data_IF_184107715435
#
_entry.id   IF_184107715435
#
_cell.length_a   1.000
_cell.length_b   1.000
_cell.length_c   1.000
_cell.angle_alpha   90.00
_cell.angle_beta   90.00
_cell.angle_gamma   90.00
#
_symmetry.space_group_name_H-M   'P 1'
#
loop_
_entity.id
_entity.type
_entity.pdbx_description
1 polymer ?
#
# COMPACT_ATOMS: atom_id res chain seq x y z
N UNK A 1 -11.91 -26.09 64.28
CA UNK A 1 -11.92 -25.11 64.56
C UNK A 1 -11.06 -24.07 63.58
N UNK A 2 -11.87 -23.49 62.92
CA UNK A 2 -11.89 -22.84 61.94
C UNK A 2 -11.44 -21.24 62.29
N UNK A 3 -10.99 -20.67 61.22
CA UNK A 3 -11.04 -19.27 62.12
C UNK A 3 -9.86 -18.50 60.97
N UNK A 4 -11.18 -18.24 59.82
CA UNK A 4 -11.52 -16.70 58.74
C UNK A 4 -10.62 -15.44 59.36
N UNK A 5 -9.92 -15.19 58.86
CA UNK A 5 -9.63 -13.31 58.79
C UNK A 5 -9.58 -12.80 57.44
N UNK A 6 -10.25 -12.11 57.36
CA UNK A 6 -10.65 -10.92 55.77
C UNK A 6 -10.37 -9.38 56.20
N UNK A 7 -10.08 -9.42 54.95
CA UNK A 7 -10.71 -7.50 54.64
C UNK A 7 -9.62 -7.03 55.30
N UNK A 8 -8.63 -6.11 54.16
CA UNK A 8 -8.99 -4.73 54.38
C UNK A 8 -8.62 -4.38 52.86
N UNK A 9 -9.75 -3.83 52.34
CA UNK A 9 -9.44 -2.99 51.00
C UNK A 9 -9.22 -1.54 51.17
N UNK A 10 -8.02 -0.99 50.46
CA UNK A 10 -7.95 0.59 50.69
C UNK A 10 -8.96 0.98 49.58
N UNK A 11 -9.52 2.07 50.32
CA UNK A 11 -10.61 3.22 49.42
C UNK A 11 -9.33 4.32 49.28
N UNK A 12 -9.20 4.44 48.06
CA UNK A 12 -8.68 5.97 47.17
C UNK A 12 -9.84 7.15 47.56
N UNK A 13 -9.70 8.26 47.50
CA UNK A 13 -10.44 9.73 47.70
C UNK A 13 -10.92 9.82 46.23
N UNK A 14 -12.11 9.96 46.03
CA UNK A 14 -12.73 10.86 45.08
C UNK A 14 -12.04 12.16 44.85
N UNK A 15 -11.24 12.95 44.06
CA UNK A 15 -11.20 14.00 43.62
C UNK A 15 -12.26 14.54 42.77
N UNK A 16 -12.61 16.25 42.39
CA UNK A 16 -13.29 16.79 42.09
C UNK A 16 -13.48 16.44 40.58
N UNK A 17 -14.62 16.71 40.46
CA UNK A 17 -14.89 17.68 38.38
C UNK A 17 -14.44 19.28 39.17
N UNK A 18 -13.81 19.67 37.84
CA UNK A 18 -14.11 21.40 36.88
C UNK A 18 -12.78 21.12 36.29
N UNK A 19 -12.92 22.01 34.92
CA UNK A 19 -12.21 22.49 33.59
C UNK A 19 -13.26 22.14 32.14
N UNK A 20 -14.44 23.02 32.15
CA UNK A 20 -14.73 22.89 30.73
C UNK A 20 -13.34 23.82 30.14
N UNK A 21 -12.80 23.42 28.91
CA UNK A 21 -12.31 24.01 27.80
C UNK A 21 -12.75 23.15 26.44
N UNK A 22 -13.79 24.40 26.29
CA UNK A 22 -14.06 24.23 25.21
C UNK A 22 -12.80 25.26 23.76
N UNK A 23 -12.25 24.10 23.78
CA UNK A 23 -11.26 24.86 22.55
C UNK A 23 -11.90 24.21 21.24
N UNK A 24 -11.74 25.24 20.54
CA UNK A 24 -12.55 26.32 19.54
C UNK A 24 -12.27 24.86 17.93
N UNK A 25 -13.74 24.23 18.09
CA UNK A 25 -14.04 23.81 16.47
C UNK A 25 -13.67 24.50 15.43
N UNK A 26 -12.43 24.60 14.77
CA UNK A 26 -12.22 25.20 13.32
C UNK A 26 -12.87 24.84 12.51
N UNK A 27 -14.27 25.37 12.32
CA UNK A 27 -14.96 24.30 11.09
C UNK A 27 -14.04 24.83 9.63
N UNK A 28 -13.52 23.61 9.49
CA UNK A 28 -13.23 23.22 8.20
C UNK A 28 -14.27 23.44 7.06
N UNK A 29 -13.51 24.27 6.53
CA UNK A 29 -14.75 24.90 5.50
C UNK A 29 -14.91 24.29 4.43
N UNK A 30 -15.97 23.62 4.26
CA UNK A 30 -17.01 22.94 3.42
C UNK A 30 -16.40 23.19 2.01
N UNK A 31 -15.89 21.81 1.67
CA UNK A 31 -15.55 21.20 0.38
C UNK A 31 -16.97 20.63 0.03
N UNK A 32 -17.58 21.27 -1.28
CA UNK A 32 -18.28 20.23 -1.75
C UNK A 32 -18.84 19.28 -1.79
N UNK A 33 -19.69 18.28 -2.03
CA UNK A 33 -19.26 16.78 -1.91
C UNK A 33 -18.90 16.71 -3.62
N UNK A 34 -17.80 16.12 -3.88
CA UNK A 34 -17.62 15.41 -5.31
C UNK A 34 -16.14 15.84 -5.81
N UNK A 35 -15.63 17.01 -5.43
CA UNK A 35 -13.99 17.66 -5.44
C UNK A 35 -12.81 16.25 -3.98
N UNK A 36 -12.14 16.08 -5.43
CA UNK A 36 -11.07 15.48 -4.65
C UNK A 36 -10.43 16.30 -4.69
N UNK A 37 -9.95 17.51 -3.44
CA UNK A 37 -8.80 17.89 -3.28
C UNK A 37 -7.44 17.01 -3.34
N UNK A 38 -7.11 17.45 -4.67
CA UNK A 38 -5.12 17.19 -4.62
C UNK A 38 -4.88 18.13 -3.01
N UNK A 39 -4.27 16.64 -2.30
CA UNK A 39 -3.64 16.97 -1.28
C UNK A 39 -2.41 17.79 -1.40
N UNK A 40 -2.33 19.00 -0.33
CA UNK A 40 -0.74 19.66 -1.02
C UNK A 40 0.12 19.20 -1.12
N UNK A 41 1.22 18.86 -1.23
CA UNK A 41 2.58 18.03 -1.51
C UNK A 41 2.78 18.21 -0.24
N UNK A 42 2.51 18.90 0.94
CA UNK A 42 2.54 18.38 2.36
C UNK A 42 1.56 17.59 3.05
N UNK A 43 0.80 16.97 2.26
CA UNK A 43 -0.31 16.08 2.54
C UNK A 43 0.26 14.50 2.01
N UNK A 44 0.40 14.99 0.74
CA UNK A 44 1.33 13.64 0.17
C UNK A 44 2.58 13.73 0.68
N UNK A 45 3.69 14.62 1.19
CA UNK A 45 4.43 13.77 1.72
C UNK A 45 4.49 13.51 2.99
N UNK A 46 3.27 13.65 3.86
CA UNK A 46 2.94 13.20 5.29
C UNK A 46 2.15 11.84 4.85
N UNK A 47 1.42 11.76 4.02
CA UNK A 47 1.63 9.84 4.03
C UNK A 47 1.92 9.32 3.15
N UNK A 48 3.52 9.88 2.95
CA UNK A 48 4.38 9.05 2.12
C UNK A 48 4.87 8.34 3.79
N UNK A 49 5.59 9.47 4.32
CA UNK A 49 6.03 9.10 6.11
C UNK A 49 5.23 8.06 6.58
N UNK A 50 3.86 8.02 6.78
CA UNK A 50 2.95 7.33 7.12
C UNK A 50 3.08 6.05 7.15
N UNK A 51 2.96 5.92 5.44
CA UNK A 51 3.88 4.54 5.41
C UNK A 51 4.71 4.11 5.40
N UNK A 52 5.63 4.90 5.36
CA UNK A 52 7.17 4.36 5.72
C UNK A 52 7.09 3.56 7.11
N UNK A 53 6.57 4.86 8.38
CA UNK A 53 6.50 4.56 9.47
C UNK A 53 5.37 3.23 9.73
N UNK A 54 4.51 2.77 9.01
CA UNK A 54 3.27 1.63 9.48
C UNK A 54 4.07 0.67 8.99
N UNK A 55 5.15 0.00 8.14
CA UNK A 55 5.82 -0.79 7.42
C UNK A 55 6.99 -1.48 8.62
N UNK A 56 7.84 -0.04 9.07
CA UNK A 56 8.65 -0.28 10.47
C UNK A 56 7.85 -0.87 11.76
N UNK A 57 6.30 -0.58 11.69
CA UNK A 57 5.83 -0.62 13.34
C UNK A 57 4.88 -2.07 13.26
N UNK A 58 4.58 -2.44 11.80
CA UNK A 58 3.64 -3.60 11.63
C UNK A 58 4.57 -5.11 11.22
N UNK A 59 4.43 -6.35 12.09
CA UNK A 59 4.94 -7.21 11.73
C UNK A 59 5.80 -7.69 11.66
N UNK A 60 6.61 -7.42 10.33
CA UNK A 60 8.28 -8.07 10.18
C UNK A 60 9.14 -7.05 10.35
N UNK A 61 8.78 -5.00 10.52
CA UNK A 61 9.19 -4.57 10.75
C UNK A 61 10.88 -4.32 9.34
N UNK A 62 10.24 -4.21 8.56
CA UNK A 62 11.02 -3.74 7.06
C UNK A 62 11.50 -2.50 7.52
N UNK A 63 12.55 -2.84 7.49
CA UNK A 63 13.61 -1.47 7.30
C UNK A 63 13.08 -0.50 5.93
N UNK A 64 12.64 0.98 5.51
CA UNK A 64 12.30 0.76 4.30
C UNK A 64 12.83 2.31 3.73
N UNK A 65 14.10 2.34 4.83
CA UNK A 65 14.84 3.24 4.30
C UNK A 65 16.08 2.71 3.22
N UNK A 66 16.07 3.06 1.77
CA UNK A 66 16.98 2.87 1.24
C UNK A 66 18.36 3.62 1.98
N UNK A 67 19.44 2.48 1.07
CA UNK A 67 21.22 3.63 1.23
C UNK A 67 21.08 4.58 1.00
N UNK A 68 20.36 4.98 -0.20
CA UNK A 68 20.23 6.24 -0.18
C UNK A 68 18.77 7.09 -0.51
N UNK A 69 18.69 8.52 -0.08
CA UNK A 69 17.88 9.17 -0.53
C UNK A 69 16.74 9.22 -1.82
N UNK A 70 15.38 9.03 -1.25
CA UNK A 70 14.41 9.08 -2.41
C UNK A 70 14.29 10.68 -2.68
N UNK A 71 14.26 10.80 -4.19
CA UNK A 71 13.30 12.20 -4.60
C UNK A 71 12.53 12.10 -5.10
N UNK A 72 11.44 13.34 -4.75
CA UNK A 72 9.89 13.27 -5.19
C UNK A 72 9.76 14.46 -5.81
N UNK A 73 9.72 14.52 -7.26
CA UNK A 73 9.86 15.58 -8.29
C UNK A 73 8.45 15.90 -8.62
N UNK A 74 7.75 17.12 -8.50
CA UNK A 74 6.56 17.45 -8.75
C UNK A 74 6.73 18.80 -8.77
N UNK A 75 5.73 19.37 -9.48
CA UNK A 75 5.00 18.60 -11.05
C UNK A 75 5.72 18.52 -11.99
N UNK A 76 5.65 17.07 -12.30
CA UNK A 76 6.44 16.03 -13.27
C UNK A 76 5.72 16.81 -15.31
N UNK A 77 6.71 17.57 -15.51
CA UNK A 77 5.85 18.59 -16.82
C UNK A 77 6.69 17.29 -18.07
N UNK A 78 7.69 16.32 -17.37
CA UNK A 78 8.07 15.91 -18.58
C UNK A 78 7.94 14.06 -18.93
N UNK A 79 7.88 13.75 -20.05
CA UNK A 79 7.52 12.22 -20.72
C UNK A 79 8.64 11.59 -19.76
N UNK A 80 9.26 11.65 -18.57
CA UNK A 80 10.59 10.58 -17.92
C UNK A 80 9.66 9.44 -17.57
N UNK A 81 8.25 9.04 -17.38
CA UNK A 81 7.82 7.63 -16.97
C UNK A 81 7.19 6.87 -18.88
N UNK A 82 7.67 7.36 -20.31
CA UNK A 82 7.90 6.90 -21.12
C UNK A 82 6.68 6.14 -21.81
N UNK A 83 5.23 7.03 -21.22
CA UNK A 83 4.47 6.36 -22.28
C UNK A 83 4.34 6.24 -23.52
N UNK A 84 3.65 5.49 -24.09
CA UNK A 84 3.90 5.15 -25.86
C UNK A 84 2.43 5.95 -26.06
N UNK A 85 1.45 7.11 -25.65
CA UNK A 85 1.19 8.29 -26.17
C UNK A 85 1.42 9.28 -25.69
N UNK A 86 2.56 9.54 -25.20
CA UNK A 86 3.65 11.02 -24.82
C UNK A 86 2.32 11.38 -23.94
N UNK A 87 1.64 10.85 -23.38
CA UNK A 87 1.38 11.65 -22.66
C UNK A 87 1.81 11.96 -20.88
N UNK A 88 2.23 12.49 -19.99
CA UNK A 88 2.68 12.85 -18.54
C UNK A 88 1.63 11.66 -17.49
N UNK A 89 2.42 11.30 -17.31
CA UNK A 89 2.60 10.51 -15.74
C UNK A 89 3.29 10.38 -14.64
N UNK A 90 2.51 9.81 -13.46
CA UNK A 90 3.91 8.82 -12.53
C UNK A 90 4.16 8.03 -12.59
N UNK A 91 5.47 8.10 -12.09
CA UNK A 91 6.32 6.85 -11.84
C UNK A 91 7.22 6.72 -11.06
N UNK A 92 7.77 5.81 -10.70
CA UNK A 92 9.12 5.46 -9.80
C UNK A 92 10.27 5.09 -11.10
N UNK A 93 11.74 5.45 -10.57
CA UNK A 93 12.72 4.34 -10.63
C UNK A 93 13.90 3.99 -9.63
N UNK A 94 14.57 2.87 -10.76
CA UNK A 94 15.36 2.39 -9.63
C UNK A 94 17.06 3.18 -9.20
N UNK A 95 16.94 4.85 -9.47
CA UNK A 95 17.91 5.87 -9.24
C UNK A 95 17.35 6.32 -7.89
N UNK A 96 16.15 6.07 -7.36
CA UNK A 96 15.78 6.46 -6.26
C UNK A 96 14.56 7.69 -6.55
N UNK A 97 14.75 8.13 -7.96
CA UNK A 97 13.25 9.27 -7.91
C UNK A 97 12.21 8.92 -8.46
N UNK A 98 11.31 9.55 -7.86
CA UNK A 98 9.78 9.48 -8.12
C UNK A 98 9.35 10.06 -8.77
N UNK A 99 8.51 10.58 -9.90
CA UNK A 99 7.94 11.94 -10.73
C UNK A 99 6.38 11.64 -10.27
N UNK A 100 5.72 12.96 -10.14
CA UNK A 100 4.49 12.80 -9.83
C UNK A 100 3.55 13.89 -10.68
N UNK A 101 2.32 13.50 -11.27
CA UNK A 101 1.92 14.62 -12.54
C UNK A 101 0.69 15.21 -11.63
N UNK A 102 -0.02 16.58 -11.23
CA UNK A 102 -0.74 16.71 -10.65
C UNK A 102 -2.14 16.09 -10.27
N UNK A 103 -2.87 15.33 -11.55
CA UNK A 103 -3.64 14.94 -11.28
C UNK A 103 -3.54 13.51 -10.12
N UNK A 104 -2.00 13.02 -9.98
CA UNK A 104 -1.75 12.02 -9.71
C UNK A 104 -1.08 12.45 -7.76
N UNK A 105 -1.36 13.45 -7.39
CA UNK A 105 -0.50 14.12 -6.16
C UNK A 105 -2.02 13.79 -5.14
N UNK A 106 -1.75 12.23 -5.25
CA UNK A 106 -2.52 11.81 -4.13
C UNK A 106 -1.41 10.83 -2.61
N UNK A 107 -1.98 10.86 -1.89
CA UNK A 107 -0.93 9.54 -0.76
C UNK A 107 -1.51 8.49 -1.31
N UNK A 108 -2.51 8.29 -1.52
CA UNK A 108 -2.50 6.53 -2.43
C UNK A 108 -1.03 6.67 -3.74
N UNK A 109 -1.17 7.37 -4.85
CA UNK A 109 -0.39 7.22 -6.06
C UNK A 109 1.03 7.05 -4.99
N UNK A 110 1.31 8.19 -4.30
CA UNK A 110 2.73 8.32 -4.01
C UNK A 110 3.39 6.91 -3.38
N UNK A 111 2.13 6.51 -2.49
CA UNK A 111 2.43 4.84 -1.45
C UNK A 111 2.51 4.04 -2.31
N UNK A 112 1.99 3.80 -3.90
CA UNK A 112 2.12 3.11 -4.91
C UNK A 112 3.50 3.37 -5.29
N UNK A 113 3.97 4.04 -6.01
CA UNK A 113 5.10 4.54 -6.49
C UNK A 113 6.53 4.48 -5.55
N UNK A 114 6.10 4.42 -3.57
CA UNK A 114 6.89 4.18 -3.32
C UNK A 114 7.00 2.48 -2.51
N UNK A 115 6.28 1.98 -2.80
CA UNK A 115 6.04 0.58 -3.01
C UNK A 115 7.39 -0.11 -4.26
N UNK A 116 7.31 0.73 -5.53
CA UNK A 116 8.27 0.19 -6.24
C UNK A 116 9.98 0.51 -5.52
N UNK A 117 10.05 1.51 -4.73
CA UNK A 117 11.15 1.63 -4.29
C UNK A 117 11.51 0.49 -3.21
N UNK A 118 10.34 -0.08 -2.76
CA UNK A 118 10.52 -1.01 -1.99
C UNK A 118 11.05 -2.42 -2.62
N UNK A 119 10.35 -2.44 -3.81
CA UNK A 119 10.68 -3.28 -5.12
C UNK A 119 12.46 -3.53 -5.78
N UNK A 120 12.92 -2.30 -6.18
CA UNK A 120 14.31 -2.39 -6.38
C UNK A 120 14.91 -2.66 -4.97
N UNK A 121 14.79 -2.25 -4.21
CA UNK A 121 15.49 -2.48 -2.58
C UNK A 121 15.66 -3.92 -2.60
N UNK A 122 14.44 -4.71 -2.46
CA UNK A 122 14.26 -6.22 -2.47
C UNK A 122 14.83 -6.57 -3.47
N UNK A 123 14.96 -6.63 -4.75
CA UNK A 123 15.36 -6.93 -5.98
C UNK A 123 16.62 -6.57 -6.26
N UNK A 124 17.09 -5.79 -5.56
CA UNK A 124 19.16 -5.01 -5.85
C UNK A 124 18.74 -4.72 -7.59
N UNK A 125 17.88 -3.54 -7.58
CA UNK A 125 17.88 -3.08 -8.66
C UNK A 125 17.17 -3.62 -10.14
N UNK A 126 17.17 -4.87 -9.35
CA UNK A 126 16.78 -5.85 -11.23
C UNK A 126 15.28 -6.02 -11.33
N UNK A 127 14.91 -5.45 -12.21
CA UNK A 127 13.54 -5.53 -12.73
C UNK A 127 13.34 -5.95 -13.50
N UNK A 128 12.35 -7.21 -13.36
CA UNK A 128 11.70 -8.27 -14.59
C UNK A 128 11.10 -7.26 -15.74
N UNK A 129 12.31 -7.99 -16.72
CA UNK A 129 11.87 -7.21 -17.77
C UNK A 129 11.90 -5.66 -18.36
N UNK A 130 12.35 -5.00 -17.59
CA UNK A 130 12.58 -3.96 -17.79
C UNK A 130 11.67 -2.80 -17.59
N UNK A 131 10.66 -3.17 -16.86
CA UNK A 131 9.05 -2.71 -17.24
C UNK A 131 8.33 -2.15 -16.16
N UNK A 132 9.20 -2.54 -14.69
CA UNK A 132 8.95 -1.61 -13.57
C UNK A 132 8.83 -0.32 -13.18
N UNK A 133 7.63 0.18 -12.54
CA UNK A 133 6.91 1.43 -12.66
C UNK A 133 6.52 2.51 -13.90
N UNK A 134 6.34 1.58 -14.91
CA UNK A 134 6.01 1.96 -16.51
C UNK A 134 4.63 2.63 -16.15
N UNK A 135 3.95 2.97 -17.03
CA UNK A 135 2.58 3.66 -16.95
C UNK A 135 1.40 2.39 -17.04
N UNK A 136 0.23 1.92 -16.40
CA UNK A 136 -0.18 1.27 -16.29
C UNK A 136 -2.37 1.85 -16.25
N UNK A 137 -3.03 0.89 -15.32
CA UNK A 137 -4.16 0.91 -15.44
C UNK A 137 -4.55 -0.24 -14.57
N UNK A 138 -5.49 -0.04 -13.41
CA UNK A 138 -4.95 -1.32 -12.36
C UNK A 138 -6.18 -2.39 -12.86
N UNK A 139 -6.82 -2.31 -14.33
CA UNK A 139 -7.33 -3.07 -14.93
C UNK A 139 -6.61 -3.62 -16.18
N UNK A 140 -5.81 -3.28 -16.70
CA UNK A 140 -5.05 -3.47 -18.11
C UNK A 140 -4.41 -5.03 -17.72
N UNK A 141 -3.97 -5.76 -19.14
CA UNK A 141 -3.13 -6.71 -19.34
C UNK A 141 -1.86 -6.45 -19.36
N UNK A 142 -0.85 -6.81 -18.98
CA UNK A 142 0.29 -6.38 -19.04
C UNK A 142 1.65 -7.42 -19.59
N UNK A 143 2.97 -7.67 -19.75
CA UNK A 143 3.26 -8.33 -19.65
C UNK A 143 4.41 -8.69 -18.73
N UNK A 144 4.59 -10.35 -18.37
CA UNK A 144 4.59 -10.85 -16.39
C UNK A 144 5.55 -9.55 -15.95
N UNK A 145 6.50 -8.88 -15.90
CA UNK A 145 7.56 -8.27 -15.29
C UNK A 145 6.33 -6.64 -15.21
N UNK A 146 5.79 -6.53 -15.78
CA UNK A 146 5.40 -5.54 -15.24
C UNK A 146 3.92 -5.37 -14.54
N UNK A 147 3.49 -6.25 -14.81
CA UNK A 147 2.17 -6.99 -13.84
C UNK A 147 2.53 -6.98 -12.07
N UNK A 148 3.85 -7.67 -12.63
CA UNK A 148 4.63 -8.31 -10.99
C UNK A 148 5.03 -7.04 -10.19
N UNK A 149 5.75 -6.10 -10.58
CA UNK A 149 5.49 -5.01 -10.47
C UNK A 149 4.40 -3.94 -9.44
N UNK A 150 3.83 -4.23 -10.65
CA UNK A 150 2.53 -2.81 -9.92
C UNK A 150 1.94 -3.80 -8.98
N UNK A 151 1.74 -5.24 -8.99
CA UNK A 151 0.61 -5.60 -7.95
C UNK A 151 1.86 -5.75 -6.88
N UNK A 152 2.86 -5.84 -6.76
CA UNK A 152 3.72 -5.46 -5.67
C UNK A 152 3.59 -4.64 -4.77
N UNK A 153 3.93 -3.42 -5.72
CA UNK A 153 3.81 -2.25 -4.81
C UNK A 153 1.97 -1.75 -4.47
N UNK A 154 1.52 -2.34 -4.89
CA UNK A 154 -0.34 -2.36 -4.35
C UNK A 154 -0.65 -3.40 -3.33
N UNK A 155 0.01 -4.58 -3.45
CA UNK A 155 0.47 -5.42 -2.62
C UNK A 155 0.94 -4.34 -0.93
N UNK A 156 2.01 -3.80 -0.89
CA UNK A 156 2.54 -2.65 0.01
C UNK A 156 1.45 -2.22 0.50
N UNK A 157 1.09 -1.34 -0.02
CA UNK A 157 -0.64 -0.64 -0.03
C UNK A 157 -1.17 -1.26 1.07
N UNK A 158 -1.17 -2.51 1.09
CA UNK A 158 -2.32 -3.24 1.60
C UNK A 158 -1.44 -3.58 3.07
N UNK A 159 -0.38 -4.41 3.05
CA UNK A 159 0.29 -4.43 4.21
C UNK A 159 0.41 -2.96 4.86
N UNK A 160 0.90 -2.44 4.44
CA UNK A 160 1.16 -0.89 5.46
C UNK A 160 0.09 -0.04 5.87
N UNK A 161 -1.21 -0.87 5.62
CA UNK A 161 -2.88 -0.14 6.10
C UNK A 161 -3.57 -1.12 6.62
N UNK A 162 -3.49 -2.95 7.02
CA UNK A 162 -4.06 -3.28 6.98
C UNK A 162 -3.14 -4.79 8.01
N UNK A 163 -3.96 -4.78 8.67
CA UNK A 163 -3.55 -6.13 9.91
C UNK A 163 -3.32 -7.24 9.26
N UNK A 164 -2.35 -8.14 9.43
CA UNK A 164 -2.66 -9.75 8.59
C UNK A 164 -3.43 -10.21 8.84
N UNK A 165 -4.03 -10.32 9.47
CA UNK A 165 -5.42 -10.54 10.00
C UNK A 165 -6.94 -10.13 9.54
N UNK A 166 -6.69 -9.26 8.66
CA UNK A 166 -7.47 -8.44 8.44
C UNK A 166 -8.90 -9.28 7.71
N UNK A 167 -9.99 -9.80 7.92
CA UNK A 167 -10.86 -10.22 7.30
C UNK A 167 -11.13 -10.03 5.54
N UNK A 168 -10.45 -8.54 5.15
CA UNK A 168 -10.57 -7.96 4.18
C UNK A 168 -9.50 -7.41 3.19
N UNK A 169 -8.53 -7.76 1.88
CA UNK A 169 -8.33 -6.71 1.55
C UNK A 169 -8.86 -5.98 0.56
N UNK A 170 -9.74 -4.83 1.07
CA UNK A 170 -10.73 -4.01 0.14
C UNK A 170 -10.48 -2.44 0.10
N UNK A 171 -9.39 -2.21 0.93
CA UNK A 171 -9.34 -0.62 0.99
C UNK A 171 -7.69 -0.41 0.55
N UNK A 172 -6.97 0.53 -0.58
CA UNK A 172 -8.06 1.01 -1.31
C UNK A 172 -8.67 0.55 -2.73
N UNK A 173 -8.39 -0.89 -2.95
CA UNK A 173 -8.97 -1.49 -3.94
C UNK A 173 -8.84 -2.79 -2.96
N UNK A 174 -9.87 -3.55 -4.20
CA UNK A 174 -10.34 -4.85 -3.37
C UNK A 174 -9.57 -6.04 -4.21
N UNK A 175 -7.99 -6.37 -3.45
CA UNK A 175 -7.14 -7.44 -4.28
C UNK A 175 -7.84 -9.01 -3.52
N UNK A 176 -8.75 -9.04 -3.14
CA UNK A 176 -8.99 -10.14 -2.75
C UNK A 176 -10.86 -10.91 -3.48
N UNK A 177 -11.23 -9.65 -4.20
CA UNK A 177 -11.92 -9.88 -5.88
C UNK A 177 -11.46 -9.13 -6.61
N UNK A 178 -10.13 -9.83 -7.65
CA UNK A 178 -9.82 -9.00 -8.62
C UNK A 178 -10.46 -9.08 -9.83
N UNK A 179 -11.93 -9.93 -9.59
CA UNK A 179 -12.57 -10.72 -10.67
C UNK A 179 -13.36 -9.46 -11.30
N UNK A 180 -13.39 -8.63 -10.71
CA UNK A 180 -14.03 -6.90 -11.20
C UNK A 180 -13.32 -6.09 -12.44
N UNK A 181 -11.69 -6.76 -12.50
CA UNK A 181 -11.13 -6.17 -13.46
C UNK A 181 -10.83 -6.81 -14.72
N UNK A 182 -11.69 -8.31 -14.66
CA UNK A 182 -11.22 -9.57 -15.92
C UNK A 182 -9.71 -10.16 -15.94
N UNK A 183 -10.04 -11.59 -15.67
CA UNK A 183 -8.84 -12.35 -15.52
C UNK A 183 -8.46 -11.92 -17.18
N UNK A 184 -7.14 -11.56 -17.61
CA UNK A 184 -6.45 -11.66 -18.97
C UNK A 184 -6.36 -13.08 -19.51
N UNK A 185 -7.03 -13.73 -20.55
CA UNK A 185 -7.94 -14.51 -21.28
C UNK A 185 -7.00 -15.79 -21.18
N UNK A 186 -5.41 -15.88 -20.90
CA UNK A 186 -5.00 -17.12 -20.82
C UNK A 186 -3.99 -16.68 -19.92
N UNK A 187 -3.76 -15.68 -19.36
CA UNK A 187 -2.09 -15.82 -18.17
C UNK A 187 -2.85 -14.49 -17.56
N UNK A 188 -3.27 -14.74 -16.18
CA UNK A 188 -3.36 -13.26 -15.13
C UNK A 188 -2.58 -12.19 -14.94
N UNK A 189 -1.78 -11.50 -16.45
CA UNK A 189 -0.78 -10.59 -16.10
C UNK A 189 -1.57 -9.12 -15.48
N UNK A 190 -2.92 -9.25 -14.60
CA UNK A 190 -3.04 -8.40 -14.38
C UNK A 190 -2.55 -7.67 -13.05
N UNK A 191 -1.97 -6.87 -12.57
CA UNK A 191 -1.57 -6.38 -11.03
C UNK A 191 -2.32 -6.45 -9.90
N UNK A 192 -4.10 -6.53 -10.27
CA UNK A 192 -4.83 -6.83 -8.86
C UNK A 192 -4.71 -8.44 -8.59
N UNK A 193 -4.55 -9.55 -9.18
CA UNK A 193 -3.88 -10.21 -9.19
C UNK A 193 -2.95 -10.98 -8.90
N UNK A 194 -1.93 -10.41 -9.15
CA UNK A 194 -0.26 -10.33 -8.44
C UNK A 194 -0.43 -9.95 -6.48
N UNK A 195 -1.71 -8.94 -6.87
CA UNK A 195 -1.23 -8.26 -5.48
C UNK A 195 -2.06 -8.97 -4.39
N UNK A 196 -2.93 -9.51 -5.00
CA UNK A 196 -3.97 -10.52 -4.44
C UNK A 196 -3.15 -11.88 -4.62
N UNK A 197 -2.28 -12.22 -4.84
CA UNK A 197 -1.69 -13.28 -4.86
C UNK A 197 -0.33 -13.27 -3.53
N UNK A 198 0.36 -11.91 -3.72
CA UNK A 198 1.35 -12.02 -2.18
C UNK A 198 0.53 -11.66 -0.93
N UNK A 199 -0.92 -11.09 -1.03
CA UNK A 199 -1.71 -10.83 0.18
C UNK A 199 -2.20 -12.24 0.91
N UNK A 200 -2.59 -13.40 -0.10
CA UNK A 200 -2.62 -14.63 0.36
C UNK A 200 -1.62 -15.06 0.78
N UNK A 201 -0.19 -15.14 0.37
CA UNK A 201 1.08 -15.61 1.32
C UNK A 201 1.19 -15.17 2.37
N UNK A 202 0.94 -13.66 2.29
CA UNK A 202 1.11 -12.87 3.56
C UNK A 202 0.32 -13.09 4.63
N UNK A 203 -1.18 -12.95 4.29
CA UNK A 203 -2.55 -13.35 5.27
C UNK A 203 -2.18 -14.44 6.15
N UNK A 204 -2.33 -14.48 7.25
CA UNK A 204 -2.86 -15.37 7.88
C UNK A 204 -4.06 -15.98 8.17
N UNK A 205 -5.22 -15.15 7.72
CA UNK A 205 -6.33 -14.97 7.64
C UNK A 205 -6.54 -16.52 7.20
N UNK A 206 -7.26 -17.70 7.84
CA UNK A 206 -7.54 -19.06 7.56
C UNK A 206 -9.38 -18.67 7.88
N UNK A 207 -9.66 -18.55 7.15
CA UNK A 207 -11.25 -18.39 7.22
C UNK A 207 -11.67 -20.04 7.37
N UNK A 208 -12.62 -20.15 8.41
CA UNK A 208 -13.28 -21.71 8.27
C UNK A 208 -13.55 -22.51 7.00
N UNK A 209 -14.38 -22.05 6.13
CA UNK A 209 -14.54 -22.12 4.97
C UNK A 209 -14.07 -22.05 3.53
N UNK A 210 -12.59 -21.56 3.55
CA UNK A 210 -11.35 -21.14 2.52
C UNK A 210 -11.39 -22.75 2.04
N UNK A 211 -11.88 -23.23 0.63
CA UNK A 211 -10.68 -24.09 0.07
C UNK A 211 -9.39 -24.06 0.25
N UNK A 212 -8.19 -25.13 0.12
CA UNK A 212 -6.91 -24.41 0.37
C UNK A 212 -6.48 -23.65 -1.37
N UNK A 213 -5.78 -22.61 -0.99
CA UNK A 213 -4.93 -21.70 -1.50
C UNK A 213 -5.20 -21.95 -3.18
N UNK A 214 -6.54 -21.93 -3.94
CA UNK A 214 -6.91 -22.24 -5.74
C UNK A 214 -6.10 -21.57 -6.74
N UNK A 215 -5.14 -20.22 -5.81
CA UNK A 215 -4.25 -19.35 -6.56
C UNK A 215 -2.65 -19.58 -6.62
N UNK A 216 -2.11 -19.95 -5.57
CA UNK A 216 -1.13 -20.77 -4.84
C UNK A 216 -0.59 -21.26 -6.68
N UNK A 217 -0.72 -21.88 -7.23
CA UNK A 217 -0.26 -22.57 -8.18
C UNK A 217 0.03 -21.52 -9.31
N UNK A 218 -0.78 -20.18 -9.77
CA UNK A 218 -0.14 -19.34 -10.34
C UNK A 218 0.80 -18.74 -10.07
N UNK A 219 0.64 -18.11 -8.79
CA UNK A 219 1.88 -17.68 -8.26
C UNK A 219 3.47 -18.08 -8.49
N UNK A 220 3.72 -19.32 -8.23
CA UNK A 220 4.54 -20.12 -8.54
C UNK A 220 5.29 -20.07 -9.90
N UNK A 221 3.74 -19.55 -11.00
CA UNK A 221 4.13 -19.88 -12.65
C UNK A 221 4.74 -18.44 -13.24
N UNK A 222 4.73 -17.20 -12.13
CA UNK A 222 4.93 -16.07 -12.29
C UNK A 222 6.96 -15.97 -11.53
N UNK A 223 6.78 -16.49 -10.50
CA UNK A 223 8.04 -16.50 -9.57
C UNK A 223 8.92 -17.47 -9.98
N UNK A 224 8.55 -18.38 -11.28
CA UNK A 224 9.31 -19.48 -11.89
C UNK A 224 9.91 -19.03 -13.33
N UNK A 225 9.16 -18.29 -14.21
CA UNK A 225 9.40 -17.65 -15.45
C UNK A 225 10.11 -16.43 -15.34
N UNK A 226 10.26 -15.73 -14.14
CA UNK A 226 11.54 -14.80 -14.00
C UNK A 226 12.66 -15.11 -13.46
N UNK A 227 13.04 -16.04 -13.37
CA UNK A 227 14.57 -17.39 -13.01
C UNK A 227 15.52 -17.61 -14.29
N UNK A 228 14.80 -17.34 -15.23
CA UNK A 228 15.78 -17.42 -16.63
C UNK A 228 16.69 -16.41 -16.89
#
# INVERSE_FOLDING_TARGET
MESESALAAERLPRRAQHGQQQGAQRVRAGGLPGEQRSGGIGEVHRDGMNFWESLKTKGEGIDPVPATSLSLHYPNTTNTCKRSDKKLWSCASTDGNIWSIPAHATGSVLKHELGHQLQFKFWNGQVPDNSSGLSHTLTGCYNAGLALSEGFANFMLMWSNLDRNAASASSPMNIERPDFGGACTTKNFNELWVAGTFWDFYDSFTPSTRAPCRRCTWAEDIFTQNKQ
#
